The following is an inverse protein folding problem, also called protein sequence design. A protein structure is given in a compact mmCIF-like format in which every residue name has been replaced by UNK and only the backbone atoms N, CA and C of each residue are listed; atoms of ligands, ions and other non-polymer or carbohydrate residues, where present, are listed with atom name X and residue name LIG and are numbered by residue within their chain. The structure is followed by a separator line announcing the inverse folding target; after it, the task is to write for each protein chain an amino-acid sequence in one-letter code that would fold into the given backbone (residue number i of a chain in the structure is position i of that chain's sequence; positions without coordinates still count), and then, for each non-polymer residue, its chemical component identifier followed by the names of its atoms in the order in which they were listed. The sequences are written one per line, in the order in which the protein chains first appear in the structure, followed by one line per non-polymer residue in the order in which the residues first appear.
data_IF_254494995638
#
_entry.id   IF_254494995638
#
_cell.length_a   1.000
_cell.length_b   1.000
_cell.length_c   1.000
_cell.angle_alpha   90.00
_cell.angle_beta   90.00
_cell.angle_gamma   90.00
#
_symmetry.space_group_name_H-M   'P 1'
#
loop_
_entity.id
_entity.type
_entity.pdbx_description
1 polymer ?
#
# COMPACT_ATOMS: atom_id res chain seq x y z
N UNK A 1 -11.02 12.14 1.90
CA UNK A 1 -9.81 12.26 0.80
C UNK A 1 -9.20 10.74 1.21
N UNK A 2 -8.43 9.99 0.24
CA UNK A 2 -7.89 9.18 0.30
C UNK A 2 -6.44 9.21 0.63
N UNK A 3 -5.34 8.98 1.60
CA UNK A 3 -3.84 9.52 1.55
C UNK A 3 -3.08 8.01 0.96
N UNK A 4 -2.49 8.52 -0.43
CA UNK A 4 -1.65 7.21 -0.94
C UNK A 4 -0.13 7.10 0.16
N UNK A 5 0.53 5.64 0.21
CA UNK A 5 1.16 5.51 1.18
C UNK A 5 2.47 6.44 0.43
N UNK A 6 2.79 6.91 -0.86
CA UNK A 6 3.55 7.83 -1.18
C UNK A 6 3.55 9.20 -0.27
N UNK A 7 2.29 9.49 -0.76
CA UNK A 7 1.96 10.68 0.39
C UNK A 7 2.48 11.12 1.68
N UNK A 8 2.08 9.67 2.22
CA UNK A 8 1.86 9.67 3.59
C UNK A 8 3.54 9.82 4.26
N UNK A 9 4.46 8.64 3.27
CA UNK A 9 6.01 8.53 3.97
C UNK A 9 6.38 9.77 3.06
N UNK A 10 6.28 11.07 2.69
CA UNK A 10 6.80 12.35 2.06
C UNK A 10 6.71 12.99 3.41
N UNK A 11 5.03 13.00 3.57
CA UNK A 11 4.66 13.74 4.81
C UNK A 11 5.35 13.53 6.08
N UNK A 12 5.27 12.12 6.37
CA UNK A 12 6.61 11.43 7.83
C UNK A 12 7.74 12.11 7.02
N UNK A 13 8.32 12.02 6.19
CA UNK A 13 9.94 12.80 6.23
C UNK A 13 9.80 13.98 6.29
N UNK A 14 9.44 14.72 5.21
CA UNK A 14 9.34 16.41 5.45
C UNK A 14 9.19 17.13 7.32
N UNK A 15 7.97 16.24 7.63
CA UNK A 15 7.84 16.46 9.36
C UNK A 15 8.94 15.72 10.43
N UNK A 16 10.23 14.85 10.04
CA UNK A 16 11.19 14.39 10.75
C UNK A 16 11.88 15.16 10.93
N UNK A 17 12.07 15.62 12.35
CA UNK A 17 13.41 16.07 12.97
C UNK A 17 14.97 15.75 11.99
N UNK A 18 15.11 14.48 11.98
CA UNK A 18 16.82 14.50 11.52
C UNK A 18 16.67 14.38 9.82
N UNK A 19 15.76 14.99 9.11
CA UNK A 19 15.49 14.97 7.61
C UNK A 19 16.48 15.29 6.49
N UNK A 20 17.56 15.90 7.51
CA UNK A 20 19.01 16.33 7.18
C UNK A 20 19.85 15.29 7.21
N UNK A 21 19.26 14.40 8.11
CA UNK A 21 20.47 13.19 8.46
C UNK A 21 20.69 12.14 7.57
N UNK A 22 19.62 11.72 6.70
CA UNK A 22 19.54 10.99 5.77
C UNK A 22 18.55 11.11 4.49
N UNK A 23 18.70 10.93 3.01
CA UNK A 23 18.09 10.66 2.12
C UNK A 23 16.13 10.46 2.34
N UNK A 24 15.27 10.95 1.44
CA UNK A 24 14.09 10.39 1.28
C UNK A 24 14.15 8.72 0.89
N UNK A 25 15.42 8.55 0.23
CA UNK A 25 15.40 7.22 -0.10
C UNK A 25 15.41 5.82 0.79
N UNK A 26 16.78 6.56 1.70
CA UNK A 26 16.83 5.72 2.98
C UNK A 26 16.39 5.51 4.28
N UNK A 27 14.72 7.04 4.22
CA UNK A 27 13.87 7.23 4.80
C UNK A 27 13.07 6.17 4.66
N UNK A 28 12.67 6.00 3.26
CA UNK A 28 11.27 5.13 3.05
C UNK A 28 11.96 3.56 2.83
N UNK A 29 13.16 3.37 3.05
CA UNK A 29 13.78 1.76 3.02
C UNK A 29 13.27 1.55 4.48
N UNK A 30 13.44 2.55 5.36
CA UNK A 30 13.31 2.00 6.83
C UNK A 30 12.26 2.09 7.17
N UNK A 31 11.09 2.94 6.74
CA UNK A 31 9.87 3.10 7.02
C UNK A 31 9.16 1.47 6.77
N UNK A 32 9.51 0.98 5.33
CA UNK A 32 8.62 0.12 4.55
C UNK A 32 9.10 -1.43 5.03
N UNK A 33 10.34 -1.63 5.95
CA UNK A 33 10.36 -2.55 6.81
C UNK A 33 9.72 -2.91 8.33
N UNK A 34 9.21 -1.63 8.57
CA UNK A 34 8.59 -1.02 10.24
C UNK A 34 7.15 -1.49 9.25
N UNK A 35 6.66 -2.67 10.59
CA UNK A 35 5.22 -3.07 10.40
C UNK A 35 3.92 -1.58 11.50
N UNK A 36 4.91 -1.34 11.91
CA UNK A 36 3.39 -0.17 12.82
C UNK A 36 3.61 0.89 12.01
N UNK A 37 4.61 1.61 10.99
CA UNK A 37 4.40 2.85 10.09
C UNK A 37 3.26 2.15 9.18
N UNK A 38 3.19 1.32 8.72
CA UNK A 38 2.53 0.38 7.39
C UNK A 38 1.04 0.73 8.47
N UNK A 39 0.96 0.19 9.53
CA UNK A 39 0.08 0.12 10.56
C UNK A 39 -1.05 1.44 10.68
N UNK A 40 -0.32 2.96 11.01
CA UNK A 40 -0.08 3.98 11.02
C UNK A 40 -1.18 4.73 9.44
N UNK A 41 -0.51 4.41 8.37
CA UNK A 41 -0.52 4.93 7.44
C UNK A 41 -2.26 3.94 7.33
N UNK A 42 -2.66 2.82 7.55
CA UNK A 42 -3.71 2.40 7.10
C UNK A 42 -4.90 2.83 8.35
N UNK A 43 -4.39 3.20 9.67
CA UNK A 43 -4.87 3.78 10.68
C UNK A 43 -5.70 5.25 10.04
N UNK A 44 -4.85 6.31 9.29
CA UNK A 44 -5.07 7.97 8.60
C UNK A 44 -5.88 7.20 7.40
N UNK A 45 -6.14 6.30 7.24
CA UNK A 45 -7.01 5.61 6.01
C UNK A 45 -8.62 5.17 6.35
N UNK A 46 -8.93 4.57 7.38
CA UNK A 46 -9.50 4.10 8.50
C UNK A 46 -10.98 4.73 8.20
N UNK A 47 -11.85 4.42 7.72
CA UNK A 47 -13.49 4.47 7.22
C UNK A 47 -13.74 5.41 6.27
N UNK A 48 -12.44 5.26 5.25
CA UNK A 48 -12.43 5.91 4.06
C UNK A 48 -13.00 5.18 3.06
N UNK A 49 -13.83 5.55 2.11
CA UNK A 49 -13.83 5.28 1.01
C UNK A 49 -13.08 5.35 -0.38
N UNK A 50 -12.07 4.32 -0.26
CA UNK A 50 -10.81 4.37 -1.24
C UNK A 50 -11.02 4.23 -2.78
N UNK A 51 -10.52 5.24 -3.46
CA UNK A 51 -10.59 5.18 -4.88
C UNK A 51 -9.13 3.85 -5.34
N UNK A 52 -9.42 3.84 -6.82
CA UNK A 52 -8.22 3.17 -7.05
C UNK A 52 -6.45 3.40 -7.33
N UNK A 53 -6.25 4.23 -6.64
CA UNK A 53 -5.33 5.29 -6.67
C UNK A 53 -4.56 4.88 -5.52
N UNK A 54 -5.61 4.79 -4.47
CA UNK A 54 -5.42 4.21 -2.71
C UNK A 54 -5.38 2.79 -2.95
N UNK A 55 -5.92 2.01 -3.62
CA UNK A 55 -5.93 0.28 -3.88
C UNK A 55 -4.55 -0.10 -4.40
N UNK A 56 -4.37 0.63 -5.48
CA UNK A 56 -2.80 0.78 -6.68
C UNK A 56 -1.79 0.90 -5.67
N UNK A 57 -2.13 2.17 -4.66
CA UNK A 57 -0.85 2.12 -3.55
C UNK A 57 -0.75 1.12 -2.51
N UNK A 58 -1.88 0.63 -2.28
CA UNK A 58 -1.54 -0.84 -0.99
C UNK A 58 -0.97 -1.98 -2.38
N UNK A 59 -1.52 -2.13 -3.34
CA UNK A 59 -0.37 -3.50 -4.07
C UNK A 59 0.95 -3.32 -4.56
N UNK A 60 1.16 -1.84 -5.07
CA UNK A 60 2.36 -1.46 -5.24
C UNK A 60 3.03 -1.89 -3.83
N UNK A 61 2.50 -1.40 -2.75
CA UNK A 61 3.36 -1.31 -1.58
C UNK A 61 3.83 -2.70 -0.92
N UNK A 62 2.45 -4.21 -1.41
CA UNK A 62 3.02 -5.31 -0.83
C UNK A 62 3.15 -6.02 -1.83
N UNK A 63 3.63 -5.63 -3.27
CA UNK A 63 4.28 -6.60 -3.85
C UNK A 63 5.64 -5.71 -4.03
N UNK A 64 6.00 -4.33 -3.86
CA UNK A 64 7.77 -4.01 -4.01
C UNK A 64 8.42 -4.21 -2.49
N UNK A 65 7.39 -4.25 -1.75
CA UNK A 65 8.51 -3.93 -0.14
C UNK A 65 7.54 -5.15 0.79
N UNK A 66 6.75 -5.88 0.66
CA UNK A 66 6.43 -6.76 1.27
C UNK A 66 6.61 -8.49 0.68
N UNK A 67 7.44 -8.34 -0.68
CA UNK A 67 7.17 -9.61 -1.70
C UNK A 67 6.18 -10.03 -2.12
N UNK A 68 4.89 -9.66 -1.65
CA UNK A 68 3.38 -10.44 -1.93
C UNK A 68 3.36 -10.83 -3.58
N UNK A 69 3.05 -12.08 -3.67
CA UNK A 69 2.16 -12.62 -5.05
C UNK A 69 1.50 -11.88 -5.57
N UNK A 70 1.17 -11.64 -6.57
CA UNK A 70 0.17 -10.66 -7.27
C UNK A 70 -1.10 -11.71 -7.31
N UNK A 71 -1.24 -12.97 -7.29
CA UNK A 71 -2.10 -13.59 -6.88
C UNK A 71 -2.89 -13.59 -5.62
N UNK A 72 -2.14 -12.85 -4.69
CA UNK A 72 -2.39 -12.91 -3.04
C UNK A 72 -3.14 -11.88 -3.09
N UNK A 73 -3.05 -10.54 -4.42
CA UNK A 73 -3.62 -9.27 -3.72
C UNK A 73 -5.27 -9.46 -3.41
N UNK A 74 -5.86 -9.94 -4.13
CA UNK A 74 -7.79 -10.37 -3.79
C UNK A 74 -7.66 -10.31 -2.11
N UNK A 75 -7.00 -11.65 -2.10
CA UNK A 75 -7.25 -11.92 -0.15
C UNK A 75 -6.40 -10.50 0.70
N UNK A 76 -5.34 -10.03 0.55
CA UNK A 76 -5.21 -8.97 1.06
C UNK A 76 -6.17 -7.74 1.04
N UNK A 77 -6.81 -7.41 0.19
CA UNK A 77 -7.34 -6.28 -0.26
C UNK A 77 -8.88 -6.69 0.77
N UNK A 78 -9.53 -7.85 0.73
CA UNK A 78 -10.04 -8.29 1.28
C UNK A 78 -10.21 -8.74 3.00
N UNK A 79 -8.95 -9.05 3.65
CA UNK A 79 -7.92 -8.59 5.10
C UNK A 79 -8.19 -7.48 5.39
N UNK A 80 -7.74 -6.03 4.50
CA UNK A 80 -7.76 -4.79 4.94
C UNK A 80 -9.07 -4.39 4.90
N UNK A 81 -10.27 -4.78 4.16
CA UNK A 81 -10.96 -4.31 4.70
C UNK A 81 -12.19 -4.79 5.07
N UNK A 82 -11.97 -6.13 6.02
CA UNK A 82 -12.38 -6.51 7.15
C UNK A 82 -11.71 -5.66 8.44
N UNK A 83 -10.81 -5.86 8.51
CA UNK A 83 -9.94 -5.17 9.40
C UNK A 83 -9.73 -3.48 9.49
N UNK A 84 -9.27 -2.96 8.86
CA UNK A 84 -9.39 -1.60 8.23
C UNK A 84 -10.90 -0.92 8.59
N UNK A 85 -12.03 -1.24 8.00
CA UNK A 85 -13.20 -0.91 7.49
C UNK A 85 -12.82 0.04 6.63
N UNK A 86 -12.48 -0.42 5.42
CA UNK A 86 -11.55 0.57 4.55
C UNK A 86 -12.34 -0.74 3.41
N UNK A 87 -13.58 0.22 2.63
CA UNK A 87 -14.48 -0.14 1.74
C UNK A 87 -13.91 -0.04 0.59
N UNK A 88 -13.19 -1.39 -0.11
CA UNK A 88 -12.80 -1.38 -1.62
C UNK A 88 -13.88 -1.18 -2.76
N UNK A 89 -13.52 -0.24 -3.91
CA UNK A 89 -14.13 0.32 -4.66
C UNK A 89 -14.59 -0.57 -5.61
N UNK A 90 -15.90 -0.60 -6.10
CA UNK A 90 -16.80 -1.36 -6.78
C UNK A 90 -16.03 -1.76 -8.34
N UNK A 91 -15.02 -2.77 -8.55
CA UNK A 91 -14.58 -2.59 -9.54
C UNK A 91 -14.97 -4.68 -9.73
N UNK A 92 -15.06 -4.82 -10.89
CA UNK A 92 -15.15 -6.03 -11.28
C UNK A 92 -13.95 -6.99 -11.09
N UNK A 93 -13.79 -8.27 -9.95
CA UNK A 93 -12.74 -9.14 -9.89
C UNK A 93 -11.48 -8.53 -8.98
N UNK A 94 -11.83 -7.09 -8.02
CA UNK A 94 -10.96 -6.52 -7.55
C UNK A 94 -9.75 -7.45 -6.23
N UNK A 95 -11.47 -8.45 -6.10
CA UNK A 95 -10.43 -9.28 -4.94
C UNK A 95 -10.31 -10.58 -5.26
N UNK A 96 -10.30 -10.88 -6.42
CA UNK A 96 -10.02 -12.48 -7.08
C UNK A 96 -8.52 -12.16 -7.57
N UNK A 97 -7.61 -13.12 -7.71
CA UNK A 97 -6.36 -13.85 -8.10
C UNK A 97 -6.26 -12.84 -9.33
N UNK A 98 -7.51 -13.65 -10.60
CA UNK A 98 -7.22 -13.42 -12.14
C UNK A 98 -7.15 -11.59 -12.26
N UNK A 99 -8.17 -11.24 -11.68
CA UNK A 99 -7.70 -9.55 -12.01
C UNK A 99 -6.03 -8.87 -11.71
N UNK A 100 -5.82 -9.19 -10.62
CA UNK A 100 -4.69 -8.86 -10.21
C UNK A 100 -3.30 -9.58 -11.21
N UNK A 101 -3.34 -10.56 -11.83
CA UNK A 101 -2.79 -11.51 -12.59
C UNK A 101 -2.69 -10.78 -14.00
N UNK A 102 -3.86 -10.03 -14.40
CA UNK A 102 -4.01 -9.83 -15.84
C UNK A 102 -3.40 -8.18 -15.83
N UNK A 103 -3.93 -7.77 -14.65
CA UNK A 103 -3.32 -6.31 -14.55
C UNK A 103 -1.90 -5.78 -13.83
N UNK A 104 -1.14 -6.87 -13.30
CA UNK A 104 0.27 -6.71 -12.90
C UNK A 104 0.85 -6.85 -14.24
N UNK A 105 1.98 -6.90 -14.39
CA UNK A 105 2.72 -7.33 -15.51
C UNK A 105 3.46 -8.47 -14.68
N UNK A 106 3.24 -9.27 -15.64
CA UNK A 106 4.22 -10.68 -15.46
C UNK A 106 5.68 -10.46 -14.85
N UNK A 107 5.76 -10.57 -13.29
CA UNK A 107 6.96 -10.33 -13.24
C UNK A 107 7.78 -10.80 -14.31
N UNK A 108 9.01 -10.49 -14.88
CA UNK A 108 10.30 -11.31 -15.63
C UNK A 108 10.91 -12.07 -14.37
N UNK A 109 10.42 -13.27 -14.24
CA UNK A 109 11.22 -14.38 -13.29
C UNK A 109 12.84 -14.27 -14.20
N UNK A 110 13.73 -13.67 -13.25
CA UNK A 110 15.13 -13.56 -13.52
C UNK A 110 15.62 -15.00 -12.53
#
# INVERSE_FOLDING_TARGET
MTITYNHFLKDAYNNCKYKSEYTFKEFVRSRNNDPEFFREWLIANRGSNPDMKFVNSIVKTFINYRHAKPRAMGYILADLQRNWKIQMPLVEGILTAEYWLNKLPKSKTH
#
